data_IF_713169162200
#
_entry.id   IF_713169162200
#
_cell.length_a   1.000
_cell.length_b   1.000
_cell.length_c   1.000
_cell.angle_alpha   90.00
_cell.angle_beta   90.00
_cell.angle_gamma   90.00
#
_symmetry.space_group_name_H-M   'P 1'
#
loop_
_entity.id
_entity.type
_entity.pdbx_description
1 polymer ?
#
# COMPACT_ATOMS: atom_id res chain seq x y z
N UNK A 1 7.62 -6.75 -2.35
CA UNK A 1 6.41 -6.63 -1.90
C UNK A 1 6.37 -6.41 -0.58
N UNK A 2 4.92 -5.72 -0.43
CA UNK A 2 4.75 -5.37 0.72
C UNK A 2 2.92 -6.26 0.96
N UNK A 3 2.97 -7.17 2.20
CA UNK A 3 2.01 -7.58 2.63
C UNK A 3 0.80 -7.08 3.49
N UNK A 4 0.35 -6.51 3.28
CA UNK A 4 -1.00 -5.55 4.30
C UNK A 4 -1.57 -6.78 4.96
N UNK A 5 -1.41 -6.57 6.62
CA UNK A 5 -1.69 -7.50 7.28
C UNK A 5 -2.60 -7.21 8.21
N UNK A 6 -4.02 -7.39 8.73
CA UNK A 6 -5.04 -6.86 9.03
C UNK A 6 -5.35 -8.32 10.54
N UNK A 7 -4.28 -7.83 11.96
CA UNK A 7 -4.77 -8.20 12.93
C UNK A 7 -6.46 -7.49 13.84
N UNK A 8 -7.07 -8.71 13.99
CA UNK A 8 -8.41 -8.24 14.78
C UNK A 8 -8.54 -8.55 16.25
N UNK A 9 -9.26 -7.77 17.27
CA UNK A 9 -9.73 -8.23 18.45
C UNK A 9 -9.82 -9.25 18.64
N UNK A 10 -11.17 -9.48 17.72
CA UNK A 10 -11.74 -10.79 17.29
C UNK A 10 -12.24 -10.91 16.13
N UNK A 11 -11.42 -12.48 16.11
CA UNK A 11 -11.42 -12.98 14.51
C UNK A 11 -9.71 -13.43 13.92
N UNK A 12 -10.01 -13.85 12.73
CA UNK A 12 -8.55 -14.21 12.35
C UNK A 12 -7.92 -13.41 12.14
N UNK A 13 -6.66 -13.80 11.74
CA UNK A 13 -5.39 -12.74 10.82
C UNK A 13 -6.30 -12.58 9.08
N UNK A 14 -6.18 -11.67 8.89
CA UNK A 14 -6.88 -10.97 7.16
C UNK A 14 -5.63 -10.12 6.29
N UNK A 15 -5.35 -11.19 5.62
CA UNK A 15 -4.18 -10.58 4.45
C UNK A 15 -5.16 -9.70 3.38
N UNK A 16 -4.76 -8.64 3.10
CA UNK A 16 -4.69 -7.92 1.49
C UNK A 16 -4.62 -8.67 0.14
N UNK A 17 -4.72 -9.03 -0.44
CA UNK A 17 -4.05 -8.88 -1.67
C UNK A 17 -2.59 -8.34 -1.94
N UNK A 18 -1.43 -8.85 -2.62
CA UNK A 18 -0.20 -8.53 -2.06
C UNK A 18 0.23 -7.34 -3.17
N UNK A 19 1.34 -6.66 -2.56
CA UNK A 19 1.23 -5.55 -3.27
C UNK A 19 2.47 -5.71 -3.91
N UNK A 20 2.55 -5.35 -5.32
CA UNK A 20 4.28 -4.71 -5.52
C UNK A 20 4.98 -3.25 -5.61
N UNK A 21 6.16 -3.15 -5.35
CA UNK A 21 6.19 -1.80 -5.14
C UNK A 21 7.96 -1.62 -6.13
N UNK A 22 7.97 -0.32 -6.19
CA UNK A 22 9.44 0.02 -6.89
C UNK A 22 9.98 1.00 -5.78
N UNK A 23 11.15 0.74 -5.11
CA UNK A 23 12.31 1.65 -4.71
C UNK A 23 13.38 2.37 -5.44
N UNK A 24 13.52 3.38 -4.93
CA UNK A 24 14.83 3.85 -5.53
C UNK A 24 15.65 5.13 -4.41
N UNK A 25 16.94 4.41 -4.46
CA UNK A 25 17.74 4.96 -3.16
C UNK A 25 17.02 4.78 -1.62
N UNK A 26 16.22 3.16 -1.40
CA UNK A 26 15.75 3.26 -0.02
C UNK A 26 14.06 3.83 0.03
N UNK A 27 14.11 5.03 -1.08
CA UNK A 27 12.42 5.21 -1.00
C UNK A 27 11.89 4.91 -2.13
N UNK A 28 10.39 4.47 -1.31
CA UNK A 28 9.09 4.20 -2.01
C UNK A 28 8.78 4.89 -3.57
N UNK A 29 8.53 4.69 -4.38
CA UNK A 29 8.24 5.67 -5.30
C UNK A 29 6.83 4.89 -6.23
N UNK A 30 6.61 3.64 -6.12
CA UNK A 30 5.33 2.95 -7.60
C UNK A 30 4.96 1.75 -6.31
N UNK A 31 3.66 1.66 -6.65
CA UNK A 31 3.15 0.38 -5.99
C UNK A 31 2.30 0.23 -7.30
N UNK A 32 1.92 -1.33 -7.26
CA UNK A 32 0.67 -1.86 -7.71
C UNK A 32 0.12 -3.19 -7.63
N UNK A 33 -1.61 -3.32 -7.17
CA UNK A 33 -2.02 -3.99 -6.47
C UNK A 33 -2.88 -5.22 -7.95
N UNK A 34 -3.34 -6.41 -7.63
CA UNK A 34 -2.70 -6.99 -7.24
C UNK A 34 -0.48 -7.23 -7.44
N UNK A 35 0.13 -7.59 -6.99
CA UNK A 35 1.32 -8.49 -7.49
C UNK A 35 0.88 -9.73 -7.59
N UNK A 36 1.60 -9.79 -8.75
CA UNK A 36 1.65 -11.31 -9.49
C UNK A 36 3.06 -12.18 -8.73
N UNK A 37 2.66 -13.25 -7.86
CA UNK A 37 3.33 -14.10 -6.90
C UNK A 37 3.25 -15.13 -6.94
N UNK A 38 4.38 -16.37 -6.85
CA UNK A 38 3.77 -17.68 -6.79
C UNK A 38 2.87 -18.15 -5.49
N UNK A 39 2.37 -18.76 -6.12
CA UNK A 39 1.00 -19.44 -4.80
C UNK A 39 2.01 -19.96 -3.54
N UNK A 40 3.37 -20.71 -3.89
CA UNK A 40 3.88 -21.04 -2.25
C UNK A 40 4.71 -20.18 -1.52
N UNK A 41 5.12 -19.15 -2.47
CA UNK A 41 5.79 -17.91 -2.23
C UNK A 41 4.41 -16.77 -1.27
N UNK A 42 3.49 -17.02 -1.84
CA UNK A 42 2.65 -16.15 -0.93
C UNK A 42 2.13 -16.48 0.47
N UNK A 43 2.13 -18.07 0.50
CA UNK A 43 1.63 -18.48 1.45
C UNK A 43 2.64 -18.63 2.47
N UNK A 44 4.03 -18.82 1.77
CA UNK A 44 5.35 -18.76 2.71
C UNK A 44 5.33 -17.04 3.31
N UNK A 45 5.04 -15.96 2.81
CA UNK A 45 5.10 -14.75 2.92
C UNK A 45 3.90 -14.33 4.20
N UNK A 46 2.49 -14.98 4.01
CA UNK A 46 1.27 -15.13 4.77
C UNK A 46 1.67 -15.42 6.52
N UNK A 47 2.27 -17.07 5.86
CA UNK A 47 3.14 -17.54 7.65
C UNK A 47 3.91 -16.49 8.48
N UNK A 48 4.84 -16.10 7.73
CA UNK A 48 6.01 -15.28 8.37
C UNK A 48 4.85 -13.90 8.94
N UNK A 49 4.09 -13.36 8.54
CA UNK A 49 3.35 -12.31 8.40
C UNK A 49 2.58 -12.51 9.67
N UNK A 50 1.70 -13.72 9.78
CA UNK A 50 0.85 -14.13 10.63
C UNK A 50 1.60 -14.26 11.64
N UNK A 51 3.26 -14.87 11.97
CA UNK A 51 3.77 -15.40 12.87
C UNK A 51 4.28 -13.91 13.92
N UNK A 52 4.63 -13.12 13.25
CA UNK A 52 5.36 -11.71 13.57
C UNK A 52 4.19 -10.88 14.32
N UNK A 53 3.23 -10.67 13.07
CA UNK A 53 2.13 -9.68 13.67
C UNK A 53 1.19 -10.58 15.24
N UNK A 54 1.19 -11.62 15.27
CA UNK A 54 0.84 -12.43 16.35
C UNK A 54 1.43 -12.35 17.70
N UNK A 55 3.45 -12.37 17.63
CA UNK A 55 4.37 -12.17 18.45
C UNK A 55 4.38 -10.93 18.98
N UNK A 56 4.14 -9.49 18.15
CA UNK A 56 3.63 -8.32 18.51
C UNK A 56 2.84 -8.22 19.46
N UNK A 57 1.58 -8.57 19.35
CA UNK A 57 -0.18 -8.82 19.97
C UNK A 57 -0.46 -7.26 19.18
N UNK A 58 -1.45 -7.19 19.56
CA UNK A 58 -2.76 -5.86 18.99
C UNK A 58 -3.46 -5.94 17.89
N UNK A 59 -4.36 -5.26 17.83
CA UNK A 59 -5.25 -5.07 16.46
C UNK A 59 -4.94 -3.89 15.45
N UNK A 60 -5.11 -4.10 14.20
CA UNK A 60 -4.67 -2.79 13.62
C UNK A 60 -4.28 -3.48 12.37
N UNK A 61 -3.50 -2.88 11.15
CA UNK A 61 -3.29 -3.07 9.92
C UNK A 61 -1.57 -3.02 9.92
N UNK A 62 -0.80 -3.82 9.66
CA UNK A 62 0.53 -3.73 9.47
C UNK A 62 1.01 -3.86 8.18
N UNK A 63 2.28 -3.06 7.84
CA UNK A 63 2.40 -2.99 6.50
C UNK A 63 4.04 -4.37 6.80
N UNK A 64 3.75 -5.12 6.23
CA UNK A 64 5.30 -6.61 6.20
C UNK A 64 5.73 -6.72 4.80
N UNK A 65 6.87 -6.04 4.91
CA UNK A 65 7.74 -6.22 3.50
C UNK A 65 8.44 -7.50 3.45
N UNK A 66 8.39 -7.88 2.42
CA UNK A 66 9.46 -9.05 1.65
C UNK A 66 10.53 -9.20 0.58
N UNK A 67 11.25 -9.05 0.45
CA UNK A 67 12.03 -9.72 -0.86
C UNK A 67 11.64 -11.03 -1.02
N UNK A 68 11.29 -10.99 -2.87
CA UNK A 68 11.16 -12.61 -3.21
C UNK A 68 12.62 -12.49 -4.06
N UNK A 69 13.14 -13.88 -4.04
CA UNK A 69 14.04 -14.29 -5.00
C UNK A 69 13.59 -15.87 -5.92
N UNK A 70 13.81 -15.48 -6.72
CA UNK A 70 13.39 -16.60 -8.08
C UNK A 70 14.31 -18.08 -7.74
N UNK A 71 15.35 -18.36 -6.98
CA UNK A 71 16.05 -19.23 -6.34
C UNK A 71 16.21 -19.57 -4.78
N UNK A 72 15.89 -18.74 -4.09
CA UNK A 72 16.11 -18.71 -2.63
C UNK A 72 14.92 -18.75 -1.83
N UNK A 73 13.18 -18.32 -2.45
CA UNK A 73 12.34 -17.83 -1.74
C UNK A 73 11.78 -16.60 -1.09
N UNK A 74 11.38 -16.39 0.04
CA UNK A 74 10.50 -15.40 0.34
C UNK A 74 11.68 -15.04 1.51
N UNK A 75 11.69 -13.62 1.74
CA UNK A 75 12.69 -13.03 2.82
C UNK A 75 11.98 -12.36 3.93
N UNK A 76 11.78 -12.16 4.62
CA UNK A 76 11.12 -10.82 5.97
C UNK A 76 12.32 -9.78 6.10
N UNK A 77 11.50 -8.68 4.99
CA UNK A 77 12.52 -7.32 5.14
C UNK A 77 11.86 -6.62 6.30
N UNK A 78 11.29 -5.82 6.77
CA UNK A 78 10.36 -5.08 7.61
C UNK A 78 9.32 -5.34 7.82
N UNK A 79 8.53 -4.58 9.19
CA UNK A 79 7.29 -4.09 9.42
C UNK A 79 7.10 -3.02 10.38
N UNK A 80 5.82 -2.77 9.78
CA UNK A 80 5.93 -1.25 10.20
C UNK A 80 4.13 -1.50 10.80
N UNK A 81 4.11 -1.17 11.75
CA UNK A 81 2.88 -1.60 12.62
C UNK A 81 1.39 -0.28 12.16
N UNK A 82 1.79 -0.07 10.90
CA UNK A 82 0.89 1.41 10.46
C UNK A 82 0.06 1.07 9.46
N UNK A 83 -0.77 1.64 8.58
CA UNK A 83 -0.88 2.26 7.23
C UNK A 83 0.76 2.09 6.57
N UNK A 84 0.57 1.59 5.54
CA UNK A 84 2.01 1.53 4.77
C UNK A 84 1.94 2.48 3.27
N UNK A 85 2.92 3.17 3.11
CA UNK A 85 3.07 3.96 2.00
C UNK A 85 2.65 2.92 0.64
N UNK A 86 2.84 1.97 0.59
CA UNK A 86 2.51 1.16 -0.74
C UNK A 86 1.40 0.73 -0.44
N UNK A 87 0.62 1.19 0.91
CA UNK A 87 -0.73 0.41 1.03
C UNK A 87 -1.74 2.20 0.08
N UNK A 88 -1.14 2.76 -0.20
CA UNK A 88 -1.97 3.99 -1.06
C UNK A 88 -3.05 3.32 -2.39
N UNK A 89 -1.81 2.61 -3.19
CA UNK A 89 -2.84 2.00 -3.95
C UNK A 89 -4.29 1.05 -3.64
N UNK A 90 -4.19 0.68 -2.23
CA UNK A 90 -5.72 0.38 -1.98
C UNK A 90 -7.00 1.37 -2.17
N UNK A 91 -6.58 2.93 -1.96
CA UNK A 91 -7.31 4.28 -2.60
C UNK A 91 -7.80 4.49 -3.78
N UNK A 92 -7.25 3.53 -4.77
CA UNK A 92 -7.65 3.65 -5.92
C UNK A 92 -8.96 2.65 -6.62
N UNK A 93 -9.57 2.13 -4.84
CA UNK A 93 -10.62 1.12 -4.64
C UNK A 93 -10.11 -0.38 -5.98
N UNK A 94 -8.71 -0.40 -5.26
CA UNK A 94 -8.21 -2.45 -5.66
C UNK A 94 -8.65 -3.37 -4.80
N UNK A 95 -9.60 -3.00 -3.72
CA UNK A 95 -10.35 -4.13 -2.40
C UNK A 95 -11.09 -3.29 -1.97
N UNK A 96 -12.04 -3.88 -1.25
CA UNK A 96 -13.61 -3.57 -0.65
C UNK A 96 -13.27 -2.67 -0.25
N UNK A 97 -12.12 -2.11 0.95
CA UNK A 97 -12.26 -1.42 2.19
C UNK A 97 -10.22 -1.28 1.71
N UNK A 98 -9.90 0.56 1.68
CA UNK A 98 -8.71 0.66 1.32
C UNK A 98 -8.00 0.31 3.20
N UNK A 99 -6.52 0.49 2.94
CA UNK A 99 -5.82 0.67 4.40
C UNK A 99 -6.05 0.87 5.06
N UNK A 100 -6.85 2.25 5.55
CA UNK A 100 -7.11 3.43 6.43
C UNK A 100 -8.49 2.51 7.36
N UNK A 101 -9.14 2.16 6.25
CA UNK A 101 -10.22 1.63 6.48
C UNK A 101 -10.07 0.57 7.19
N UNK A 102 -9.26 -0.22 7.40
CA UNK A 102 -8.88 -1.48 7.41
C UNK A 102 -8.30 -1.79 9.00
N UNK A 103 -7.29 -0.49 9.08
CA UNK A 103 -6.77 -0.25 10.22
C UNK A 103 -8.13 0.44 11.19
N UNK A 104 -8.56 1.09 10.76
CA UNK A 104 -9.87 2.06 11.48
C UNK A 104 -10.64 0.59 12.29
N UNK A 105 -11.02 -0.02 11.63
CA UNK A 105 -11.86 -1.69 11.63
C UNK A 105 -11.21 -2.11 13.52
N UNK A 106 -9.87 -2.25 12.58
CA UNK A 106 -9.23 -3.05 13.52
C UNK A 106 -9.03 -2.55 14.85
N UNK A 107 -8.13 -1.63 14.75
CA UNK A 107 -8.72 -0.67 16.38
C UNK A 107 -9.49 -0.75 17.07
N UNK A 108 -11.02 -0.22 16.40
CA UNK A 108 -11.64 0.10 17.14
C UNK A 108 -12.70 -1.84 17.37
N UNK A 109 -12.10 -2.51 17.06
CA UNK A 109 -12.65 -3.79 16.96
C UNK A 109 -13.89 -3.91 16.18
N UNK A 110 -13.95 -3.40 15.08
CA UNK A 110 -15.11 -3.42 14.09
C UNK A 110 -15.07 -4.62 13.29
N UNK A 111 -15.83 -5.75 12.52
CA UNK A 111 -15.47 -6.47 12.73
C UNK A 111 -15.11 -6.09 10.88
N UNK A 112 -14.39 -7.24 10.23
CA UNK A 112 -14.06 -7.12 9.16
C UNK A 112 -14.24 -8.93 7.85
N UNK A 113 -15.25 -8.85 7.77
CA UNK A 113 -15.78 -10.03 7.29
C UNK A 113 -14.87 -11.21 5.97
N UNK A 114 -14.48 -9.57 5.18
CA UNK A 114 -13.26 -10.45 4.37
C UNK A 114 -12.84 -8.96 3.42
N UNK A 115 -11.29 -8.83 3.33
CA UNK A 115 -10.69 -8.39 1.89
C UNK A 115 -11.35 -9.00 0.75
N UNK A 116 -11.47 -8.48 -0.08
CA UNK A 116 -11.26 -8.66 -1.91
C UNK A 116 -10.77 -8.11 -2.85
N UNK A 117 -10.07 -8.40 -3.61
CA UNK A 117 -9.65 -7.67 -4.73
C UNK A 117 -11.09 -7.26 -5.65
N UNK A 118 -10.95 -6.23 -6.54
CA UNK A 118 -12.13 -5.68 -7.04
C UNK A 118 -11.88 -5.08 -8.38
N UNK A 119 -10.66 -4.32 -8.09
CA UNK A 119 -9.88 -3.87 -9.39
C UNK A 119 -8.10 -3.89 -9.14
N UNK A 120 -7.34 -3.80 -10.52
CA UNK A 120 -6.19 -3.79 -10.14
C UNK A 120 -5.68 -2.21 -10.77
N UNK A 121 -4.75 -1.83 -10.23
CA UNK A 121 -4.16 -0.32 -9.99
C UNK A 121 -3.14 -0.41 -9.47
N UNK A 122 -2.29 0.85 -9.70
CA UNK A 122 -1.31 1.15 -9.36
C UNK A 122 -0.78 2.94 -8.52
N UNK A 123 -0.09 3.12 -8.03
CA UNK A 123 0.21 4.36 -7.29
C UNK A 123 1.61 4.88 -8.05
N UNK A 124 1.64 6.44 -7.82
CA UNK A 124 3.07 7.03 -8.18
C UNK A 124 3.24 7.94 -6.90
N UNK A 125 4.60 8.11 -6.13
CA UNK A 125 4.55 9.27 -5.25
C UNK A 125 4.67 10.71 -6.30
N UNK A 126 4.24 11.84 -5.24
CA UNK A 126 4.97 13.04 -6.08
C UNK A 126 5.41 13.50 -5.31
N UNK A 127 6.56 13.81 -5.58
CA UNK A 127 7.81 13.99 -5.16
C UNK A 127 8.04 15.77 -5.30
N UNK A 128 8.56 16.29 -3.84
CA UNK A 128 8.86 18.04 -4.49
C UNK A 128 10.69 17.74 -4.76
N UNK A 129 10.59 18.19 -6.10
CA UNK A 129 12.42 18.98 -6.33
C UNK A 129 12.61 19.90 -5.57
N UNK A 130 12.31 20.69 -5.18
CA UNK A 130 12.75 21.81 -4.80
C UNK A 130 12.54 21.97 -3.05
N UNK A 131 13.66 22.45 -2.21
CA UNK A 131 13.36 22.83 -0.67
C UNK A 131 12.56 24.58 -0.33
N UNK A 132 11.73 24.52 0.26
CA UNK A 132 10.95 25.84 0.53
C UNK A 132 10.11 26.06 1.66
N UNK A 133 10.26 26.85 2.33
CA UNK A 133 9.33 27.73 3.75
C UNK A 133 8.07 28.03 3.44
N UNK A 134 7.72 28.09 1.84
CA UNK A 134 6.80 28.63 1.13
C UNK A 134 5.71 27.58 1.04
N UNK A 135 4.32 28.02 0.63
CA UNK A 135 3.53 27.37 0.78
C UNK A 135 3.62 26.47 -0.76
N UNK A 136 3.46 25.26 -0.66
CA UNK A 136 3.78 24.33 -2.13
C UNK A 136 2.72 25.05 -3.26
N UNK A 137 3.07 25.09 -4.39
CA UNK A 137 3.04 24.74 -5.34
C UNK A 137 3.07 24.03 -6.51
N UNK A 138 2.08 23.32 -6.83
CA UNK A 138 1.07 21.94 -7.90
C UNK A 138 1.32 22.32 -9.41
N UNK A 139 2.40 21.71 -10.37
CA UNK A 139 2.29 21.97 -11.74
C UNK A 139 1.64 20.08 -12.59
N UNK A 140 1.24 20.41 -13.26
CA UNK A 140 0.77 18.91 -13.79
C UNK A 140 -0.70 18.69 -13.46
N UNK A 141 -1.27 19.21 -12.39
CA UNK A 141 -2.56 18.83 -11.96
C UNK A 141 -3.54 18.96 -12.78
N UNK A 142 -3.69 19.89 -13.89
CA UNK A 142 -4.59 19.51 -15.08
C UNK A 142 -4.57 18.30 -15.99
N UNK A 143 -3.34 18.16 -16.08
CA UNK A 143 -2.93 17.13 -17.16
C UNK A 143 -3.52 15.74 -16.33
N UNK A 144 -3.31 15.62 -15.16
CA UNK A 144 -3.31 14.71 -14.50
C UNK A 144 -4.61 13.91 -14.29
N UNK A 145 -5.63 15.36 -13.99
CA UNK A 145 -7.14 15.06 -14.00
C UNK A 145 -7.84 15.06 -15.29
N UNK A 146 -7.32 14.98 -16.10
CA UNK A 146 -7.64 14.79 -17.68
C UNK A 146 -7.71 13.30 -18.10
N UNK A 147 -7.11 12.46 -17.48
CA UNK A 147 -6.87 10.99 -17.38
C UNK A 147 -8.00 10.16 -17.12
N UNK A 148 -8.65 9.62 -17.48
CA UNK A 148 -9.84 8.81 -16.80
C UNK A 148 -9.39 7.92 -15.76
N UNK A 149 -10.05 7.23 -14.79
CA UNK A 149 -9.97 6.25 -13.69
C UNK A 149 -8.70 6.56 -13.21
N UNK A 150 -7.89 7.88 -13.07
CA UNK A 150 -7.15 8.50 -12.36
C UNK A 150 -7.53 9.35 -11.13
N UNK A 151 -6.77 9.23 -10.27
CA UNK A 151 -7.05 9.89 -9.07
C UNK A 151 -5.93 10.87 -8.45
N UNK A 152 -6.10 12.12 -7.84
CA UNK A 152 -4.42 12.76 -7.26
C UNK A 152 -5.27 12.96 -6.12
N UNK A 153 -4.19 12.51 -5.00
CA UNK A 153 -4.48 12.81 -3.66
C UNK A 153 -2.95 13.97 -2.82
N UNK A 154 -3.02 15.42 -2.66
CA UNK A 154 -2.26 16.06 -2.27
C UNK A 154 -2.55 15.60 -0.65
N UNK A 155 -1.30 15.41 -0.03
CA UNK A 155 -0.75 15.06 1.63
C UNK A 155 -0.94 16.70 2.47
N UNK A 156 -1.45 17.91 1.80
CA UNK A 156 -1.08 19.20 2.49
C UNK A 156 0.02 19.65 3.54
N UNK A 157 0.87 18.99 2.91
CA UNK A 157 2.14 19.69 3.87
C UNK A 157 2.51 20.95 3.67
N UNK A 158 2.93 21.91 4.58
CA UNK A 158 2.99 23.49 4.35
C UNK A 158 4.33 23.75 3.60
N UNK A 159 5.45 22.83 3.84
CA UNK A 159 6.97 23.66 3.11
C UNK A 159 7.00 22.18 2.06
N UNK A 160 7.85 22.24 1.81
CA UNK A 160 9.07 21.34 0.72
C UNK A 160 10.10 21.22 0.94
N UNK A 161 11.03 19.90 0.81
CA UNK A 161 12.10 19.54 0.89
C UNK A 161 12.52 18.93 -0.59
N UNK A 162 13.72 18.64 -1.14
CA UNK A 162 13.83 17.61 -2.02
C UNK A 162 13.15 15.96 -1.66
N UNK A 163 13.05 15.17 -2.84
CA UNK A 163 11.95 14.08 -2.51
C UNK A 163 11.51 14.21 -1.22
N UNK A 164 10.82 15.39 -0.96
CA UNK A 164 9.60 14.76 0.12
C UNK A 164 8.47 14.33 -0.79
N UNK A 165 7.40 13.43 0.18
CA UNK A 165 6.43 12.93 -0.22
C UNK A 165 5.43 14.11 -0.61
N UNK A 166 5.01 14.75 -1.72
CA UNK A 166 4.17 15.31 -1.24
C UNK A 166 2.68 15.47 -1.52
N UNK A 167 2.23 13.93 -2.55
CA UNK A 167 1.11 13.03 -3.23
C UNK A 167 0.90 12.55 -3.28
N UNK A 168 0.01 11.94 -3.58
CA UNK A 168 0.20 10.51 -4.82
C UNK A 168 -0.85 10.69 -6.06
N UNK A 169 -0.44 9.95 -7.12
CA UNK A 169 -1.58 9.89 -8.03
C UNK A 169 -1.41 8.04 -8.14
N UNK A 170 -3.03 8.11 -8.70
CA UNK A 170 -3.74 6.16 -8.06
C UNK A 170 -4.78 6.21 -9.56
N UNK A 171 -4.22 4.91 -10.20
CA UNK A 171 -5.12 4.96 -11.26
C UNK A 171 -5.45 3.30 -11.20
N UNK A 172 -6.95 2.87 -11.50
CA UNK A 172 -7.44 1.45 -11.67
C UNK A 172 -7.96 1.22 -13.05
N UNK A 173 -7.95 0.12 -13.01
CA UNK A 173 -8.49 -0.58 -14.47
C UNK A 173 -9.77 -2.27 -13.78
N UNK A 174 -10.53 -2.42 -14.32
CA UNK A 174 -11.30 -3.93 -14.25
C UNK A 174 -10.08 -4.22 -14.39
N UNK A 175 -10.58 -5.71 -13.45
CA UNK A 175 -9.97 -7.01 -13.31
C UNK A 175 -9.05 -7.78 -14.06
N UNK A 176 -10.26 -8.16 -14.69
CA UNK A 176 -9.92 -8.67 -16.34
C UNK A 176 -9.21 -7.90 -17.81
N UNK A 177 -8.78 -6.67 -17.03
CA UNK A 177 -7.80 -5.94 -17.93
C UNK A 177 -6.39 -6.55 -18.11
N UNK A 178 -5.83 -6.66 -19.28
CA UNK A 178 -4.31 -6.57 -19.21
C UNK A 178 -3.46 -5.91 -19.16
N UNK A 179 -2.54 -6.01 -17.78
CA UNK A 179 -1.47 -4.43 -17.68
C UNK A 179 -0.47 -4.83 -18.16
#
# INVERSE_FOLDING_TARGET
ITLLTVTQKNGPTLFCPPIGHVQKGGDYRESFQPAHIDPAHLKEAQDMAEKVTRALTGAGLWGVEFFLSHENGVYFSELSPRPHDTGMVTLAGTQNLNEFELHCRAVLGLPIPNIKQERIGASAVVLSSISSQERPNYRGMEEVTKEEDTYLRIFGKPTTRVNRRMGVVLCYAPLDSDL
#
